data_IF_381412662751
#
_entry.id   IF_381412662751
#
_cell.length_a   1.000
_cell.length_b   1.000
_cell.length_c   1.000
_cell.angle_alpha   90.00
_cell.angle_beta   90.00
_cell.angle_gamma   90.00
#
_symmetry.space_group_name_H-M   'P 1'
#
loop_
_entity.id
_entity.type
_entity.pdbx_description
1 polymer ?
#
# COMPACT_ATOMS: atom_id res chain seq x y z
N UNK A 1 -26.26 -2.04 34.44
CA UNK A 1 -26.22 -1.26 35.68
C UNK A 1 -24.58 -0.33 35.30
N UNK A 2 -24.71 0.02 35.53
CA UNK A 2 -23.69 1.42 36.43
C UNK A 2 -21.84 0.32 36.21
N UNK A 3 -20.99 1.38 35.62
CA UNK A 3 -20.41 2.87 36.46
C UNK A 3 -19.60 2.91 35.43
N UNK A 4 -19.66 4.46 34.60
CA UNK A 4 -19.02 5.78 34.13
C UNK A 4 -18.04 5.97 35.43
N UNK A 5 -17.04 6.32 35.41
CA UNK A 5 -16.03 7.15 36.33
C UNK A 5 -15.21 7.74 35.33
N UNK A 6 -15.39 8.94 34.73
CA UNK A 6 -14.76 10.38 34.15
C UNK A 6 -13.51 10.55 34.42
N UNK A 7 -12.78 11.03 34.02
CA UNK A 7 -11.33 12.17 34.47
C UNK A 7 -10.67 12.44 33.41
N UNK A 8 -11.23 13.64 32.96
CA UNK A 8 -10.24 14.44 32.20
C UNK A 8 -9.59 15.77 32.81
N UNK A 9 -8.72 15.55 33.04
CA UNK A 9 -7.89 16.91 33.49
C UNK A 9 -7.60 17.76 32.51
N UNK A 10 -7.86 18.94 32.31
CA UNK A 10 -7.25 20.23 31.22
C UNK A 10 -5.51 20.88 31.94
N UNK A 11 -5.03 20.42 31.30
CA UNK A 11 -4.09 21.70 31.57
C UNK A 11 -3.76 22.63 30.06
N UNK A 12 -3.87 23.83 29.98
CA UNK A 12 -4.12 24.69 29.13
C UNK A 12 -2.52 25.29 29.28
N UNK A 13 -2.11 25.53 28.74
CA UNK A 13 -0.58 26.58 28.07
C UNK A 13 -0.69 27.09 26.55
N UNK A 14 -1.10 28.12 26.46
CA UNK A 14 -0.97 29.00 25.75
C UNK A 14 0.59 29.74 25.87
N UNK A 15 0.96 29.63 24.70
CA UNK A 15 2.49 30.57 24.03
C UNK A 15 2.87 30.74 23.22
N UNK A 16 2.38 32.09 22.62
CA UNK A 16 2.63 32.18 21.24
C UNK A 16 4.31 32.08 20.90
N UNK A 17 4.60 31.51 19.86
CA UNK A 17 5.55 32.27 19.03
C UNK A 17 5.03 32.66 17.68
N UNK A 18 5.28 33.81 17.40
CA UNK A 18 5.07 34.95 16.06
C UNK A 18 6.60 34.63 15.43
N UNK A 19 6.87 33.89 14.97
CA UNK A 19 7.94 33.93 14.06
C UNK A 19 7.66 34.83 12.78
N UNK A 20 7.79 35.80 12.82
CA UNK A 20 7.61 37.02 11.39
C UNK A 20 8.98 37.34 10.56
N UNK A 21 9.34 36.60 9.77
CA UNK A 21 10.47 36.61 9.20
C UNK A 21 10.00 37.50 7.64
N UNK A 22 9.45 39.31 7.99
CA UNK A 22 9.75 39.76 6.91
C UNK A 22 11.58 40.02 6.42
N UNK A 23 12.12 40.42 5.44
CA UNK A 23 12.37 41.04 4.77
C UNK A 23 12.41 40.54 3.26
N UNK A 24 11.89 42.03 2.97
CA UNK A 24 11.46 42.55 1.69
C UNK A 24 12.89 43.42 0.72
N UNK A 25 12.85 42.56 -0.58
CA UNK A 25 13.69 43.33 -1.38
C UNK A 25 12.76 43.49 -2.98
N UNK A 26 12.83 44.61 -3.15
CA UNK A 26 12.18 44.42 -4.99
C UNK A 26 12.77 43.83 -6.12
N UNK A 27 12.55 43.76 -7.28
CA UNK A 27 12.73 42.57 -8.52
C UNK A 27 13.86 43.15 -9.12
N UNK A 28 14.57 42.09 -9.83
CA UNK A 28 15.77 42.68 -10.83
C UNK A 28 14.68 41.99 -11.71
N UNK A 29 14.80 42.28 -12.83
CA UNK A 29 14.35 42.25 -14.07
C UNK A 29 15.61 41.78 -15.10
N UNK A 30 15.41 41.28 -15.89
CA UNK A 30 16.24 40.43 -17.18
C UNK A 30 17.48 39.75 -16.80
N UNK A 31 17.18 39.17 -17.70
CA UNK A 31 17.99 38.06 -18.54
C UNK A 31 17.12 37.17 -19.08
N UNK A 32 17.14 36.94 -20.51
CA UNK A 32 16.96 36.06 -21.38
C UNK A 32 17.78 35.41 -21.75
N UNK A 33 17.46 33.96 -21.26
CA UNK A 33 18.18 32.96 -21.55
C UNK A 33 17.25 32.24 -22.31
N UNK A 34 16.41 31.67 -23.57
CA UNK A 34 15.86 31.04 -24.82
C UNK A 34 16.83 29.55 -24.15
N UNK A 35 16.46 28.87 -23.02
CA UNK A 35 16.91 27.53 -22.84
C UNK A 35 15.85 26.92 -23.74
N UNK A 36 15.98 26.20 -25.27
CA UNK A 36 15.21 25.74 -25.82
C UNK A 36 15.61 24.38 -25.10
N UNK A 37 14.06 24.00 -24.23
CA UNK A 37 14.24 22.97 -23.42
C UNK A 37 13.91 21.83 -24.58
N UNK A 38 14.95 21.19 -25.14
CA UNK A 38 14.39 19.86 -25.56
C UNK A 38 13.52 18.90 -24.62
N UNK A 39 12.29 18.63 -25.75
CA UNK A 39 11.71 17.89 -25.39
C UNK A 39 12.06 16.58 -24.62
N UNK A 40 11.92 16.15 -23.48
CA UNK A 40 11.68 14.82 -22.86
C UNK A 40 11.25 14.02 -23.91
N UNK A 41 12.14 12.73 -24.16
CA UNK A 41 11.43 12.11 -25.04
C UNK A 41 9.67 11.67 -24.42
N UNK A 42 8.95 11.24 -25.10
CA UNK A 42 7.81 11.32 -24.66
C UNK A 42 7.78 9.83 -24.06
N UNK A 43 7.54 9.85 -22.85
CA UNK A 43 7.85 8.67 -21.90
C UNK A 43 6.74 7.43 -21.67
N UNK A 44 6.24 7.29 -22.90
CA UNK A 44 5.41 6.15 -23.32
C UNK A 44 3.96 6.71 -22.61
N UNK A 45 3.10 7.21 -23.69
CA UNK A 45 2.05 7.71 -23.50
C UNK A 45 0.58 7.67 -22.65
N UNK A 46 1.04 5.98 -22.32
CA UNK A 46 -0.27 5.43 -21.84
C UNK A 46 0.28 4.74 -20.61
N UNK A 47 -1.21 4.96 -20.25
CA UNK A 47 -1.53 3.81 -18.73
C UNK A 47 -1.07 1.96 -19.19
N UNK A 48 -0.33 1.73 -18.16
CA UNK A 48 -0.08 0.35 -18.12
C UNK A 48 -0.87 -0.42 -16.86
N UNK A 49 -1.86 -1.30 -17.39
CA UNK A 49 -3.07 -2.05 -15.95
C UNK A 49 -2.28 -3.51 -16.56
N UNK A 50 -2.46 -4.01 -15.05
CA UNK A 50 -2.27 -5.28 -14.79
C UNK A 50 -3.52 -5.64 -13.92
N UNK A 51 -3.90 -7.36 -14.10
CA UNK A 51 -4.95 -7.68 -13.08
C UNK A 51 -4.20 -8.72 -12.26
N UNK A 52 -4.17 -7.92 -11.26
CA UNK A 52 -3.81 -8.86 -9.85
C UNK A 52 -4.83 -9.25 -9.10
N UNK A 53 -4.34 -10.42 -8.73
CA UNK A 53 -5.37 -11.45 -7.80
C UNK A 53 -4.56 -11.62 -7.07
N UNK A 54 -5.39 -11.22 -5.43
CA UNK A 54 -4.48 -11.70 -4.07
C UNK A 54 -5.54 -13.32 -3.73
N UNK A 55 -4.51 -14.36 -2.93
CA UNK A 55 -5.84 -15.41 -2.42
C UNK A 55 -4.78 -15.67 -1.30
N UNK A 56 -5.74 -16.16 -0.63
CA UNK A 56 -5.93 -16.66 1.04
C UNK A 56 -5.94 -17.58 1.13
N UNK A 57 -5.63 -18.92 1.01
CA UNK A 57 -6.04 -19.94 1.20
C UNK A 57 -6.14 -21.01 2.65
N UNK A 58 -6.78 -22.16 2.63
CA UNK A 58 -6.81 -22.69 3.99
C UNK A 58 -8.28 -22.98 4.14
N UNK A 59 -8.74 -22.94 5.53
CA UNK A 59 -9.95 -23.39 6.50
C UNK A 59 -9.97 -21.96 7.62
N UNK A 60 -11.67 -22.31 7.02
CA UNK A 60 -12.12 -21.28 8.89
C UNK A 60 -12.22 -20.19 8.53
N UNK A 61 -11.65 -19.08 9.51
CA UNK A 61 -11.88 -17.22 9.44
C UNK A 61 -10.64 -16.93 9.70
N UNK A 62 -10.00 -15.98 8.75
CA UNK A 62 -8.69 -15.74 8.93
C UNK A 62 -8.80 -14.35 9.17
N UNK A 63 -7.92 -13.75 10.07
CA UNK A 63 -7.78 -11.70 9.09
C UNK A 63 -6.74 -11.66 8.44
N UNK A 64 -7.11 -11.25 7.59
CA UNK A 64 -6.21 -10.68 6.43
C UNK A 64 -5.81 -8.78 6.06
N UNK A 65 -4.66 -8.91 6.14
CA UNK A 65 -4.00 -7.59 4.96
C UNK A 65 -3.56 -7.63 4.21
N UNK A 66 -4.30 -6.62 3.22
CA UNK A 66 -3.67 -6.62 1.77
C UNK A 66 -3.21 -5.27 1.27
N UNK A 67 -2.06 -4.89 0.42
CA UNK A 67 -1.84 -3.90 -0.29
C UNK A 67 -2.27 -4.28 -1.80
N UNK A 68 -3.55 -3.80 -2.23
CA UNK A 68 -3.77 -3.77 -3.63
C UNK A 68 -4.24 -2.09 -4.30
N UNK A 69 -5.19 -1.69 -4.72
CA UNK A 69 -5.68 -0.51 -4.98
C UNK A 69 -6.20 0.20 -3.93
N UNK A 70 -6.67 -0.16 -3.00
CA UNK A 70 -6.55 0.41 -1.64
C UNK A 70 -5.80 -0.54 -0.48
N UNK A 71 -5.65 -0.30 0.43
CA UNK A 71 -4.99 -0.97 2.20
C UNK A 71 -6.30 -0.92 2.95
N UNK A 72 -6.33 -2.24 3.06
CA UNK A 72 -7.24 -2.86 3.83
C UNK A 72 -6.97 -3.81 5.34
N UNK A 73 -7.77 -4.27 6.25
CA UNK A 73 -7.39 -5.11 7.14
C UNK A 73 -8.96 -5.99 7.12
N UNK A 74 -9.04 -6.93 7.26
CA UNK A 74 -10.43 -7.40 7.64
C UNK A 74 -10.61 -9.01 7.96
N UNK A 75 -11.20 -9.79 8.30
CA UNK A 75 -11.82 -10.68 8.99
C UNK A 75 -12.49 -11.47 8.24
N UNK A 76 -12.34 -12.59 6.98
CA UNK A 76 -12.85 -13.06 5.77
C UNK A 76 -12.99 -14.55 6.59
N UNK A 77 -13.65 -15.67 5.94
CA UNK A 77 -13.92 -16.94 5.68
C UNK A 77 -12.71 -17.32 4.50
N UNK A 78 -12.26 -18.43 4.73
CA UNK A 78 -11.01 -18.95 3.76
C UNK A 78 -12.04 -20.21 2.91
N UNK A 79 -11.19 -20.23 1.98
CA UNK A 79 -10.20 -19.82 0.97
C UNK A 79 -11.08 -18.46 0.53
N UNK A 80 -10.06 -17.06 0.69
CA UNK A 80 -10.89 -16.33 0.34
C UNK A 80 -9.81 -15.68 -0.86
N UNK A 81 -10.41 -14.78 -1.84
CA UNK A 81 -10.12 -14.18 -3.27
C UNK A 81 -10.35 -12.62 -3.29
N UNK A 82 -9.17 -11.65 -3.59
CA UNK A 82 -9.47 -11.01 -4.41
C UNK A 82 -8.39 -10.08 -5.69
N UNK A 83 -9.83 -9.93 -6.59
CA UNK A 83 -8.92 -9.67 -7.85
C UNK A 83 -8.96 -7.88 -8.18
N UNK A 84 -8.67 -6.93 -8.62
CA UNK A 84 -8.67 -5.72 -9.08
C UNK A 84 -7.13 -5.61 -10.26
N UNK A 85 -8.26 -4.52 -11.05
CA UNK A 85 -6.80 -4.46 -11.59
C UNK A 85 -5.76 -2.89 -11.34
N UNK A 86 -4.56 -3.05 -11.10
CA UNK A 86 -3.95 -1.87 -10.83
C UNK A 86 -3.67 -1.55 -12.09
N UNK A 87 -3.45 0.04 -12.30
CA UNK A 87 -2.80 0.67 -13.13
C UNK A 87 -2.00 1.43 -12.69
N UNK A 88 -0.67 1.74 -13.35
CA UNK A 88 0.42 2.46 -13.11
C UNK A 88 0.16 3.72 -14.46
N UNK A 89 -0.21 5.02 -13.74
CA UNK A 89 -0.46 5.71 -15.10
C UNK A 89 0.81 7.07 -14.89
N UNK A 90 1.64 7.11 -14.13
CA UNK A 90 3.08 7.92 -13.96
C UNK A 90 4.19 7.13 -14.43
N UNK A 91 5.05 8.00 -15.14
CA UNK A 91 6.08 7.69 -15.06
C UNK A 91 7.37 6.95 -13.80
N UNK A 92 6.64 7.42 -13.16
CA UNK A 92 7.44 7.17 -11.68
C UNK A 92 7.08 5.74 -11.46
N UNK A 93 5.58 5.35 -11.57
CA UNK A 93 4.85 4.08 -11.43
C UNK A 93 5.74 2.98 -12.26
N UNK A 94 5.30 3.79 -13.61
CA UNK A 94 5.63 2.73 -14.89
C UNK A 94 7.51 2.45 -14.74
N UNK A 95 8.24 3.20 -13.98
CA UNK A 95 9.84 2.69 -14.03
C UNK A 95 10.04 2.55 -12.92
N UNK A 96 9.47 2.62 -11.08
CA UNK A 96 10.03 2.16 -9.74
C UNK A 96 8.98 0.82 -9.69
N UNK A 97 8.17 0.75 -10.32
CA UNK A 97 6.48 -0.22 -10.21
C UNK A 97 6.01 0.68 -8.66
N UNK A 98 4.79 -0.38 -8.57
CA UNK A 98 4.56 -0.68 -7.85
C UNK A 98 3.89 -2.11 -6.75
N UNK A 99 4.08 -2.03 -5.28
CA UNK A 99 4.23 -2.96 -4.94
C UNK A 99 2.52 -3.42 -4.31
N UNK A 100 2.20 -4.90 -4.63
CA UNK A 100 0.97 -5.37 -4.06
C UNK A 100 1.60 -6.21 -2.67
N UNK A 101 0.19 -6.89 -1.68
CA UNK A 101 0.73 -7.85 -1.15
C UNK A 101 -0.45 -8.27 -0.47
N UNK A 102 -0.07 -9.67 0.25
CA UNK A 102 -1.11 -10.25 1.09
C UNK A 102 -0.73 -10.34 2.58
N UNK A 103 -0.84 -10.13 3.27
CA UNK A 103 -0.14 -10.68 5.06
C UNK A 103 -1.51 -11.48 5.57
N UNK A 104 -1.81 -12.87 5.18
CA UNK A 104 -2.53 -13.97 5.83
C UNK A 104 -2.28 -14.15 7.33
N UNK A 105 -3.16 -14.22 8.21
CA UNK A 105 -3.58 -14.27 9.55
C UNK A 105 -3.46 -16.26 10.00
N UNK A 106 -2.99 -16.20 10.96
CA UNK A 106 -2.72 -17.62 11.54
C UNK A 106 -4.11 -18.72 11.35
N UNK A 107 -4.16 -20.02 10.77
CA UNK A 107 -5.12 -20.76 11.00
C UNK A 107 -4.48 -22.10 10.92
N UNK A 108 -5.53 -23.37 11.93
CA UNK A 108 -4.98 -24.31 12.28
C UNK A 108 -5.21 -25.38 11.25
N UNK A 109 -3.79 -26.06 11.04
CA UNK A 109 -3.22 -27.21 10.53
C UNK A 109 -3.94 -28.07 10.86
N UNK A 110 -4.41 -29.52 10.39
CA UNK A 110 -5.04 -30.39 10.62
C UNK A 110 -3.94 -30.93 12.02
N UNK A 111 -2.93 -31.17 12.04
CA UNK A 111 -2.25 -30.97 13.61
C UNK A 111 -2.31 -30.55 14.95
N UNK A 112 -3.40 -29.64 14.67
CA UNK A 112 -3.51 -28.73 15.75
C UNK A 112 -2.92 -28.00 15.78
N UNK A 113 -1.78 -27.39 14.94
CA UNK A 113 -1.27 -26.40 15.19
C UNK A 113 -1.22 -25.18 14.57
N UNK A 114 -0.55 -23.87 14.91
CA UNK A 114 -1.19 -22.68 14.30
C UNK A 114 -0.07 -22.65 13.33
N UNK A 115 -0.01 -22.19 12.29
CA UNK A 115 0.42 -21.51 11.04
C UNK A 115 -0.27 -20.48 10.05
N UNK A 116 0.72 -19.29 9.55
CA UNK A 116 0.32 -18.57 8.59
C UNK A 116 -0.54 -19.18 7.35
N UNK A 117 -1.57 -18.71 7.25
CA UNK A 117 -2.85 -19.33 6.26
C UNK A 117 -1.81 -19.71 4.33
N UNK A 118 -1.85 -20.30 3.70
CA UNK A 118 -1.15 -20.07 2.67
C UNK A 118 -1.61 -18.95 2.08
N UNK A 119 -0.62 -18.25 0.63
CA UNK A 119 -1.17 -17.37 0.52
C UNK A 119 -0.68 -17.02 -1.05
N UNK A 120 -1.15 -16.87 -1.89
CA UNK A 120 -0.74 -16.56 -3.48
C UNK A 120 -1.21 -15.28 -3.75
N UNK A 121 -0.15 -14.85 -4.72
CA UNK A 121 -0.67 -13.54 -6.02
C UNK A 121 -0.36 -14.03 -7.06
N UNK A 122 -1.04 -13.81 -8.22
CA UNK A 122 -1.36 -14.15 -9.24
C UNK A 122 -1.44 -12.96 -9.85
N UNK A 123 -0.51 -12.67 -10.95
CA UNK A 123 -0.49 -11.30 -11.55
C UNK A 123 -0.58 -11.40 -13.56
N UNK A 124 -1.94 -10.93 -14.01
CA UNK A 124 -2.09 -11.50 -15.76
C UNK A 124 -2.04 -12.69 -15.69
N UNK A 125 -2.71 -13.79 -14.81
CA UNK A 125 -3.02 -15.29 -15.06
C UNK A 125 -1.67 -15.77 -14.30
N UNK A 126 -0.63 -15.08 -14.42
CA UNK A 126 0.72 -15.70 -13.83
C UNK A 126 0.86 -15.76 -12.51
N UNK A 127 1.18 -16.98 -11.66
CA UNK A 127 1.59 -17.00 -9.89
C UNK A 127 3.10 -16.51 -10.10
N UNK A 128 2.89 -14.99 -9.28
CA UNK A 128 4.18 -14.05 -9.36
C UNK A 128 4.86 -14.27 -7.53
N UNK A 129 3.96 -14.83 -6.36
CA UNK A 129 4.44 -15.00 -5.72
C UNK A 129 3.44 -16.23 -4.50
N UNK A 130 4.17 -16.72 -3.65
CA UNK A 130 3.76 -17.20 -2.60
C UNK A 130 4.42 -17.69 -1.35
N UNK A 131 4.00 -18.02 -0.41
CA UNK A 131 4.71 -18.60 1.08
C UNK A 131 4.61 -19.91 1.18
N UNK A 132 5.06 -20.31 0.23
CA UNK A 132 5.49 -22.12 0.24
C UNK A 132 4.23 -22.77 1.02
N UNK A 133 3.37 -22.49 0.43
CA UNK A 133 1.60 -23.15 0.96
C UNK A 133 1.84 -22.93 2.39
N UNK A 134 2.56 -21.83 3.25
CA UNK A 134 1.94 -21.85 4.83
C UNK A 134 3.15 -22.30 5.16
N UNK A 135 4.40 -22.58 4.61
CA UNK A 135 5.62 -23.09 5.52
C UNK A 135 6.79 -22.10 5.20
N UNK A 136 6.41 -20.89 5.01
CA UNK A 136 7.02 -19.85 5.18
C UNK A 136 6.50 -18.61 6.06
N UNK A 137 7.02 -18.37 7.18
CA UNK A 137 6.37 -17.01 7.61
C UNK A 137 6.64 -15.87 6.84
N UNK A 138 7.36 -15.36 5.86
CA UNK A 138 6.79 -14.41 4.82
C UNK A 138 5.41 -14.93 4.14
N UNK A 139 5.26 -12.75 4.40
CA UNK A 139 4.55 -12.84 3.40
C UNK A 139 4.41 -12.53 2.02
N UNK A 140 3.18 -12.77 1.26
CA UNK A 140 3.30 -12.68 0.16
C UNK A 140 3.15 -11.14 -0.98
N UNK A 141 4.50 -10.84 -1.53
CA UNK A 141 4.55 -9.26 -1.88
C UNK A 141 5.37 -9.77 -3.46
N UNK A 142 5.21 -8.62 -3.88
CA UNK A 142 5.43 -8.57 -5.88
C UNK A 142 5.05 -7.00 -5.76
N UNK A 143 6.21 -6.45 -6.61
CA UNK A 143 6.82 -5.18 -7.27
C UNK A 143 6.11 -5.21 -8.97
N UNK A 144 5.10 -4.78 -8.73
CA UNK A 144 4.27 -4.64 -9.88
C UNK A 144 4.74 -3.85 -11.04
N UNK A 145 5.05 -3.48 -12.02
CA UNK A 145 5.79 -2.86 -13.00
C UNK A 145 5.99 -3.07 -14.67
#
# INVERSE_FOLDING_TARGET
>A
MRKIISGTALVLTAALLTGCGSDGGPPTADKSANASVKPKPDSGSGEVKHEVTLEVLGHGTSQVYYNLNTNKFEKVKLPWKKTSTVTLATDAEKRIGTTVSVVPGSVYNADGTLRAAACVITVDGKKVADNKGGKSDKICKYDLK
#
